data_IF_076002081154
#
_entry.id   IF_076002081154
#
_cell.length_a   1.000
_cell.length_b   1.000
_cell.length_c   1.000
_cell.angle_alpha   90.00
_cell.angle_beta   90.00
_cell.angle_gamma   90.00
#
_symmetry.space_group_name_H-M   'P 1'
#
loop_
_entity.id
_entity.type
_entity.pdbx_description
1 polymer ?
#
# COMPACT_ATOMS: atom_id res chain seq x y z
N UNK A 1 -0.51 13.18 6.34
CA UNK A 1 0.03 12.60 5.86
C UNK A 1 1.74 12.72 6.32
N UNK A 2 2.09 11.50 7.10
CA UNK A 2 3.48 11.34 7.38
C UNK A 2 4.29 10.83 6.46
N UNK A 3 4.00 9.94 5.51
CA UNK A 3 5.15 9.38 5.34
C UNK A 3 5.57 10.50 3.86
N UNK A 4 4.42 11.47 3.34
CA UNK A 4 4.96 12.10 2.24
C UNK A 4 5.94 13.10 3.17
N UNK A 5 6.15 13.72 4.42
CA UNK A 5 6.47 14.73 4.95
C UNK A 5 7.91 13.98 4.94
N UNK A 6 8.29 12.87 5.57
CA UNK A 6 9.43 11.94 5.49
C UNK A 6 10.16 12.12 4.21
N UNK A 7 9.70 11.68 3.31
CA UNK A 7 10.28 11.57 1.88
C UNK A 7 10.83 12.91 1.56
N UNK A 8 10.09 13.91 1.67
CA UNK A 8 10.48 15.64 1.52
C UNK A 8 11.55 16.05 3.19
N UNK A 9 11.17 15.29 3.55
CA UNK A 9 12.60 15.88 4.99
C UNK A 9 13.58 15.16 4.37
N UNK A 10 13.47 13.74 3.26
CA UNK A 10 14.85 12.90 2.85
C UNK A 10 15.25 13.57 1.77
N UNK A 11 14.66 14.22 1.03
CA UNK A 11 14.96 14.89 -0.13
C UNK A 11 15.49 16.24 0.27
N UNK A 12 15.32 16.94 1.32
CA UNK A 12 16.02 18.02 1.55
C UNK A 12 17.56 17.63 2.44
N UNK A 13 17.53 16.25 3.31
CA UNK A 13 18.42 16.24 4.17
C UNK A 13 19.75 15.63 2.74
N UNK A 14 19.28 14.85 1.29
CA UNK A 14 20.33 14.35 0.21
C UNK A 14 20.59 15.84 -0.53
N UNK A 15 20.26 16.56 0.03
CA UNK A 15 20.06 18.44 -1.06
C UNK A 15 21.39 18.92 -0.11
N UNK A 16 21.26 18.60 1.18
CA UNK A 16 22.41 19.10 1.93
C UNK A 16 23.23 18.20 1.98
N UNK A 17 23.55 17.07 1.78
CA UNK A 17 24.98 16.31 1.73
C UNK A 17 26.20 16.92 1.07
N UNK A 18 25.90 18.24 0.05
CA UNK A 18 27.27 18.44 -0.33
C UNK A 18 27.34 19.78 1.14
N UNK A 19 27.19 19.38 1.95
CA UNK A 19 28.01 20.47 2.94
C UNK A 19 28.36 20.11 4.29
N UNK A 20 27.96 18.56 4.45
CA UNK A 20 28.75 17.77 5.08
C UNK A 20 30.04 17.82 4.90
N UNK A 21 30.60 17.90 6.01
CA UNK A 21 32.31 17.29 6.17
C UNK A 21 32.57 15.75 5.41
N UNK A 22 33.87 15.41 4.73
CA UNK A 22 34.11 14.43 4.14
C UNK A 22 34.13 13.52 5.62
N UNK A 23 33.28 12.15 5.12
CA UNK A 23 32.96 11.03 6.34
C UNK A 23 32.03 10.82 7.15
N UNK A 24 30.54 12.38 7.18
CA UNK A 24 29.60 11.93 7.54
C UNK A 24 28.72 11.51 7.10
N UNK A 25 28.13 9.98 7.61
CA UNK A 25 27.16 9.22 6.99
C UNK A 25 26.09 9.64 8.13
N UNK A 26 24.94 10.31 7.44
CA UNK A 26 23.57 9.92 7.88
C UNK A 26 23.18 8.42 8.44
N UNK A 27 23.11 7.98 8.82
CA UNK A 27 22.53 6.52 9.43
C UNK A 27 21.27 6.47 10.48
N UNK A 28 20.23 6.64 9.75
CA UNK A 28 19.00 6.23 10.59
C UNK A 28 18.61 5.31 11.63
N UNK A 29 18.98 5.44 12.91
CA UNK A 29 18.89 4.41 13.82
C UNK A 29 17.59 3.50 13.87
N UNK A 30 16.47 4.26 13.52
CA UNK A 30 15.28 3.66 14.03
C UNK A 30 14.04 4.13 12.60
N UNK A 31 13.89 2.84 11.37
CA UNK A 31 13.26 3.46 10.30
C UNK A 31 11.84 2.23 10.28
N UNK A 32 10.64 3.43 11.10
CA UNK A 32 9.53 3.02 11.41
C UNK A 32 8.71 2.53 9.89
N UNK A 33 9.55 3.49 8.47
CA UNK A 33 8.92 3.23 7.49
C UNK A 33 9.07 0.97 6.90
N UNK A 34 9.88 0.49 7.65
CA UNK A 34 10.53 -0.91 6.98
C UNK A 34 9.05 -1.33 7.74
N UNK A 35 8.50 -1.59 8.63
CA UNK A 35 7.45 -1.97 9.73
C UNK A 35 6.01 -1.59 9.11
N UNK A 36 5.87 -0.41 8.68
CA UNK A 36 4.52 -0.25 7.51
C UNK A 36 4.61 -0.91 6.48
N UNK A 37 6.13 -0.57 5.53
CA UNK A 37 6.00 -1.05 4.16
C UNK A 37 6.02 -2.67 4.49
N UNK A 38 6.38 -3.30 5.30
CA UNK A 38 6.11 -4.87 5.51
C UNK A 38 4.82 -5.26 5.96
N UNK A 39 3.92 -5.10 6.50
CA UNK A 39 2.62 -4.74 6.97
C UNK A 39 2.01 -4.82 5.61
N UNK A 40 2.44 -3.23 4.96
CA UNK A 40 1.56 -3.54 3.66
C UNK A 40 1.48 -4.38 2.98
N UNK A 41 2.98 -4.67 2.26
CA UNK A 41 3.23 -5.61 1.65
C UNK A 41 2.12 -7.47 2.11
N UNK A 42 2.55 -7.56 3.34
CA UNK A 42 1.80 -8.62 3.43
C UNK A 42 0.37 -8.84 3.37
N UNK A 43 -0.44 -7.07 3.82
CA UNK A 43 -1.63 -7.76 3.50
C UNK A 43 -2.08 -7.36 1.55
N UNK A 44 -1.52 -6.97 1.12
CA UNK A 44 -1.49 -6.37 -0.51
C UNK A 44 -1.54 -8.15 -0.63
N UNK A 45 -0.68 -9.17 -0.25
CA UNK A 45 -0.27 -10.48 -1.20
C UNK A 45 -1.46 -10.83 -0.57
N UNK A 46 -2.10 -11.22 0.67
CA UNK A 46 -3.18 -11.85 1.16
C UNK A 46 -4.46 -11.30 0.50
N UNK A 47 -4.24 -10.13 0.36
CA UNK A 47 -5.76 -9.44 -0.80
C UNK A 47 -5.69 -10.44 -1.78
N UNK A 48 -4.12 -10.44 -2.84
CA UNK A 48 -4.34 -10.56 -4.15
C UNK A 48 -4.93 -12.51 -3.92
N UNK A 49 -4.29 -13.34 -2.84
CA UNK A 49 -4.48 -14.48 -3.05
C UNK A 49 -5.93 -14.80 -2.63
N UNK A 50 -6.43 -14.45 -1.38
CA UNK A 50 -7.52 -14.51 -1.89
C UNK A 50 -8.69 -13.96 -2.91
N UNK A 51 -8.60 -12.89 -3.75
CA UNK A 51 -9.06 -12.58 -4.53
C UNK A 51 -9.22 -13.93 -5.81
N UNK A 52 -7.58 -14.33 -6.33
CA UNK A 52 -7.79 -14.99 -7.07
C UNK A 52 -8.54 -16.40 -6.55
N UNK A 53 -8.23 -17.14 -5.11
CA UNK A 53 -8.64 -18.36 -4.56
C UNK A 53 -11.00 -18.34 -5.02
N UNK A 54 -11.07 -16.83 -4.83
CA UNK A 54 -12.67 -16.67 -5.12
C UNK A 54 -12.42 -16.44 -6.42
N UNK A 55 -12.34 -16.12 -7.63
CA UNK A 55 -12.13 -16.05 -8.84
C UNK A 55 -12.10 -17.68 -9.25
N UNK A 56 -11.30 -18.45 -8.73
CA UNK A 56 -11.20 -19.65 -9.22
C UNK A 56 -12.19 -20.87 -8.40
N UNK A 57 -12.69 -20.56 -7.58
CA UNK A 57 -14.04 -21.19 -6.94
C UNK A 57 -15.09 -20.67 -7.83
N UNK A 58 -15.67 -19.23 -8.26
CA UNK A 58 -16.45 -18.96 -8.78
C UNK A 58 -16.64 -19.39 -9.82
N UNK A 59 -15.91 -19.40 -10.92
CA UNK A 59 -15.37 -20.37 -12.25
C UNK A 59 -15.52 -21.79 -12.35
N UNK A 60 -14.87 -22.52 -11.37
CA UNK A 60 -15.88 -23.98 -10.98
C UNK A 60 -16.89 -24.13 -10.96
N UNK A 61 -17.29 -23.31 -9.49
CA UNK A 61 -19.03 -23.63 -9.13
C UNK A 61 -19.90 -23.26 -10.13
N UNK A 62 -19.71 -21.91 -10.70
CA UNK A 62 -20.75 -21.18 -11.55
C UNK A 62 -21.01 -21.67 -13.07
N UNK A 63 -19.70 -21.82 -13.54
CA UNK A 63 -19.82 -22.39 -14.92
C UNK A 63 -19.50 -20.62 -15.90
N UNK A 64 -19.47 -19.49 -14.93
CA UNK A 64 -19.97 -18.63 -16.22
C UNK A 64 -19.16 -17.46 -15.27
N UNK A 65 -18.26 -16.62 -16.54
CA UNK A 65 -17.31 -15.74 -16.24
C UNK A 65 -18.03 -13.97 -15.87
N UNK A 66 -19.45 -13.87 -16.55
CA UNK A 66 -20.42 -13.06 -15.29
C UNK A 66 -20.12 -12.72 -14.06
N UNK A 67 -20.92 -13.81 -13.27
CA UNK A 67 -20.72 -13.42 -11.69
C UNK A 67 -19.14 -13.82 -11.40
N UNK A 68 -18.48 -14.33 -11.85
CA UNK A 68 -16.70 -13.72 -11.64
C UNK A 68 -16.02 -12.19 -11.18
N UNK A 69 -16.59 -11.66 -12.73
CA UNK A 69 -16.23 -10.41 -13.04
C UNK A 69 -16.99 -9.83 -12.08
N UNK A 70 -18.51 -9.74 -11.53
CA UNK A 70 -19.08 -8.94 -10.26
C UNK A 70 -18.51 -8.98 -9.09
N UNK A 71 -18.34 -10.33 -8.96
CA UNK A 71 -17.27 -10.31 -7.09
C UNK A 71 -16.28 -9.87 -7.36
N UNK A 72 -15.44 -9.83 -8.51
CA UNK A 72 -13.82 -9.23 -9.00
C UNK A 72 -14.06 -7.84 -8.91
N UNK A 73 -15.03 -7.24 -9.44
CA UNK A 73 -15.06 -6.33 -9.08
C UNK A 73 -15.77 -5.46 -8.34
N UNK A 74 -16.40 -6.23 -7.10
CA UNK A 74 -16.82 -5.96 -5.37
C UNK A 74 -15.66 -5.44 -4.99
N UNK A 75 -14.55 -6.17 -4.69
CA UNK A 75 -13.18 -5.83 -4.13
C UNK A 75 -12.94 -4.58 -3.72
N UNK A 76 -12.44 -4.18 -5.39
CA UNK A 76 -12.08 -2.51 -5.22
C UNK A 76 -12.87 -1.64 -5.76
N UNK A 77 -14.11 -1.72 -5.40
CA UNK A 77 -15.29 -1.00 -5.26
C UNK A 77 -15.17 -0.69 -3.67
N UNK A 78 -15.23 -1.48 -2.59
CA UNK A 78 -15.98 -1.95 -1.63
C UNK A 78 -14.00 -1.24 -0.52
N UNK A 79 -13.27 -1.16 -1.63
CA UNK A 79 -11.84 -0.44 -0.74
C UNK A 79 -12.17 1.10 -1.36
N UNK A 80 -12.06 1.73 -2.49
CA UNK A 80 -12.53 2.66 -3.13
C UNK A 80 -13.52 3.49 -2.38
N UNK A 81 -14.49 3.09 -1.93
CA UNK A 81 -15.86 3.35 -0.88
C UNK A 81 -15.21 3.38 0.53
N UNK A 82 -14.55 2.45 0.74
CA UNK A 82 -13.62 2.50 2.45
C UNK A 82 -13.62 4.14 2.27
N UNK A 83 -11.88 4.10 1.30
CA UNK A 83 -10.92 5.31 1.04
C UNK A 83 -12.07 6.15 0.72
N UNK A 84 -13.11 6.79 0.22
CA UNK A 84 -13.65 7.54 -0.06
C UNK A 84 -14.38 7.91 1.20
N UNK A 85 -15.08 7.07 2.07
CA UNK A 85 -15.61 7.41 2.88
C UNK A 85 -14.32 7.93 4.43
N UNK A 86 -13.30 7.52 4.51
CA UNK A 86 -12.08 7.84 5.29
C UNK A 86 -11.68 9.44 5.02
N UNK A 87 -11.92 9.62 3.03
CA UNK A 87 -11.84 10.89 3.23
C UNK A 87 -12.46 11.84 3.30
N UNK A 88 -13.57 11.60 3.45
CA UNK A 88 -14.84 12.41 4.21
C UNK A 88 -15.35 12.51 5.18
N UNK A 89 -14.77 11.43 5.89
CA UNK A 89 -14.36 11.37 7.16
C UNK A 89 -13.14 12.31 8.34
N UNK A 90 -12.44 12.35 6.98
CA UNK A 90 -11.20 13.47 7.63
C UNK A 90 -10.12 12.49 8.10
N UNK A 91 -10.69 11.00 7.97
CA UNK A 91 -9.17 10.03 7.98
C UNK A 91 -8.30 10.21 7.18
#
# INVERSE_FOLDING_TARGET
DASALVRDIRAKLDSLGPSLPPGVRIVPFYDRSSLITRAVSTVQNALLEATVLVVVLLLAFLGGLRPALVVALMLPFAALGTFLLMRLTGM
#
